data_IF_450961146717
#
_entry.id   IF_450961146717
#
_cell.length_a   1.000
_cell.length_b   1.000
_cell.length_c   1.000
_cell.angle_alpha   90.00
_cell.angle_beta   90.00
_cell.angle_gamma   90.00
#
_symmetry.space_group_name_H-M   'P 1'
#
loop_
_entity.id
_entity.type
_entity.pdbx_description
1 polymer ?
#
# COMPACT_ATOMS: atom_id res chain seq x y z
N UNK A 1 -0.86 -22.63 -9.53
CA UNK A 1 -1.87 -21.42 -8.68
C UNK A 1 -2.80 -20.86 -9.63
N UNK A 2 -4.05 -21.47 -9.21
CA UNK A 2 -5.28 -20.35 -9.98
C UNK A 2 -5.47 -19.10 -9.95
N UNK A 3 -5.20 -18.60 -11.19
CA UNK A 3 -5.50 -16.78 -10.67
C UNK A 3 -6.98 -16.95 -10.70
N UNK A 4 -7.15 -15.54 -8.92
CA UNK A 4 -8.24 -15.65 -8.56
C UNK A 4 -8.96 -14.79 -8.83
N UNK A 5 -8.19 -13.77 -9.65
CA UNK A 5 -8.81 -12.29 -9.97
C UNK A 5 -9.68 -12.23 -11.03
N UNK A 6 -9.56 -13.06 -12.10
CA UNK A 6 -10.59 -13.76 -13.59
C UNK A 6 -11.95 -13.60 -12.96
N UNK A 7 -12.05 -14.81 -11.77
CA UNK A 7 -13.03 -15.44 -11.24
C UNK A 7 -13.52 -14.52 -9.87
N UNK A 8 -13.25 -13.46 -9.34
CA UNK A 8 -13.58 -12.66 -8.61
C UNK A 8 -14.15 -11.09 -8.96
N UNK A 9 -13.94 -11.02 -10.47
CA UNK A 9 -14.44 -9.89 -11.58
C UNK A 9 -15.47 -10.42 -12.40
N UNK A 10 -16.31 -12.19 -12.53
CA UNK A 10 -17.44 -12.79 -12.29
C UNK A 10 -18.37 -12.57 -11.40
N UNK A 11 -18.20 -11.92 -10.17
CA UNK A 11 -18.82 -11.85 -8.84
C UNK A 11 -19.68 -10.42 -9.16
N UNK A 12 -21.18 -10.54 -9.28
CA UNK A 12 -22.27 -9.60 -9.34
C UNK A 12 -21.92 -8.44 -8.51
N UNK A 13 -21.97 -8.46 -6.78
CA UNK A 13 -21.53 -7.71 -6.18
C UNK A 13 -20.37 -6.94 -6.22
N UNK A 14 -19.10 -7.54 -6.78
CA UNK A 14 -17.77 -7.04 -6.90
C UNK A 14 -17.92 -6.09 -8.27
N UNK A 15 -18.65 -6.12 -9.35
CA UNK A 15 -18.78 -5.77 -10.57
C UNK A 15 -18.29 -4.18 -10.71
N UNK A 16 -18.60 -3.40 -9.59
CA UNK A 16 -18.02 -2.06 -9.37
C UNK A 16 -16.85 -1.76 -8.22
N UNK A 17 -16.13 -2.41 -8.11
CA UNK A 17 -15.16 -2.73 -7.43
C UNK A 17 -13.92 -2.97 -8.10
N UNK A 18 -12.99 -2.29 -7.50
CA UNK A 18 -11.85 -2.57 -7.97
C UNK A 18 -10.96 -3.64 -7.11
N UNK A 19 -10.34 -4.85 -7.70
CA UNK A 19 -10.09 -5.73 -7.36
C UNK A 19 -8.26 -5.93 -7.23
N UNK A 20 -7.81 -6.03 -6.36
CA UNK A 20 -6.25 -6.20 -5.79
C UNK A 20 -6.08 -7.05 -5.16
N UNK A 21 -5.07 -7.76 -5.49
CA UNK A 21 -4.49 -9.34 -5.05
C UNK A 21 -3.30 -8.73 -4.36
N UNK A 22 -3.35 -8.68 -2.68
CA UNK A 22 -2.10 -8.49 -2.27
C UNK A 22 -0.89 -9.67 -2.41
N UNK A 23 -0.10 -9.25 -3.09
CA UNK A 23 1.31 -9.96 -4.14
C UNK A 23 2.24 -10.03 -2.32
N UNK A 24 2.02 -9.18 -1.75
CA UNK A 24 3.06 -9.15 -0.55
C UNK A 24 2.98 -8.02 0.69
N UNK A 25 3.47 -8.58 1.77
CA UNK A 25 3.22 -7.53 3.17
C UNK A 25 4.47 -7.36 4.00
N UNK A 26 5.08 -6.53 3.94
CA UNK A 26 6.44 -6.53 4.29
C UNK A 26 6.49 -5.17 5.69
N UNK A 27 7.57 -5.14 6.56
CA UNK A 27 7.30 -4.34 7.49
C UNK A 27 8.72 -3.56 7.50
N UNK A 28 9.16 -2.22 7.40
CA UNK A 28 10.05 -1.16 7.36
C UNK A 28 10.22 -0.98 8.87
N UNK A 29 11.47 -1.18 9.42
CA UNK A 29 12.32 -0.11 10.75
C UNK A 29 12.96 1.09 10.50
N UNK A 30 12.71 2.05 10.83
CA UNK A 30 13.42 3.40 10.74
C UNK A 30 13.26 4.10 11.62
N UNK A 31 14.59 5.14 12.11
CA UNK A 31 14.34 6.14 13.15
C UNK A 31 14.11 6.89 12.43
N UNK A 32 13.11 8.21 13.35
CA UNK A 32 12.58 9.25 12.95
C UNK A 32 13.30 10.45 13.36
N UNK A 33 13.33 11.37 13.67
CA UNK A 33 14.25 12.74 13.53
C UNK A 33 14.08 13.11 15.35
N UNK A 34 12.66 13.18 15.76
CA UNK A 34 12.68 12.95 17.56
C UNK A 34 13.70 11.87 18.26
N UNK A 35 14.22 10.78 17.47
CA UNK A 35 14.96 10.35 17.90
C UNK A 35 14.22 8.58 18.52
N UNK A 36 12.87 8.44 18.21
CA UNK A 36 12.22 7.28 18.19
C UNK A 36 12.18 6.46 17.17
N UNK A 37 12.22 5.81 17.39
CA UNK A 37 12.05 4.34 15.80
C UNK A 37 10.69 4.47 15.90
N UNK A 38 9.99 3.82 14.19
CA UNK A 38 9.18 3.41 13.70
C UNK A 38 9.36 2.54 12.97
N UNK A 39 7.67 1.61 13.26
CA UNK A 39 7.87 0.84 12.82
C UNK A 39 6.69 0.87 11.20
N UNK A 40 7.18 0.63 10.25
CA UNK A 40 5.48 0.44 9.12
C UNK A 40 5.41 -0.58 8.34
N UNK A 41 4.10 -0.59 8.04
CA UNK A 41 4.00 -1.79 7.55
C UNK A 41 3.56 -1.21 5.80
N UNK A 42 3.95 -2.42 5.28
CA UNK A 42 3.88 -2.31 3.76
C UNK A 42 3.21 -3.35 3.27
N UNK A 43 1.89 -2.82 2.26
CA UNK A 43 0.99 -3.61 1.70
C UNK A 43 1.24 -3.31 0.54
N UNK A 44 2.08 -4.34 -0.54
CA UNK A 44 2.07 -4.45 -1.83
C UNK A 44 1.17 -5.39 -3.03
N UNK A 45 -0.04 -4.26 -3.60
CA UNK A 45 -0.86 -5.29 -4.27
C UNK A 45 -1.25 -4.63 -5.99
N UNK A 46 -1.28 -6.25 -6.67
CA UNK A 46 -1.48 -6.27 -8.01
C UNK A 46 -3.00 -6.17 -8.30
N UNK A 47 -3.65 -5.41 -9.46
CA UNK A 47 -5.10 -5.50 -10.06
C UNK A 47 -4.79 -6.43 -11.70
N UNK A 48 -5.27 -6.58 -12.04
CA UNK A 48 -5.47 -7.76 -13.07
C UNK A 48 -5.45 -6.60 -14.88
N UNK A 49 -5.34 -5.60 -14.73
CA UNK A 49 -4.20 -4.43 -15.54
C UNK A 49 -3.00 -5.00 -15.36
N UNK A 50 -2.12 -5.60 -13.76
CA UNK A 50 -1.04 -5.38 -13.84
C UNK A 50 -0.30 -4.26 -13.25
N UNK A 51 -1.00 -3.15 -12.91
CA UNK A 51 -0.95 -2.30 -12.05
C UNK A 51 -0.36 -2.58 -10.34
N UNK A 52 0.56 -1.68 -9.95
CA UNK A 52 0.63 -2.44 -9.00
C UNK A 52 0.34 -0.69 -7.83
N UNK A 53 0.08 -1.10 -6.55
CA UNK A 53 -0.38 -0.11 -5.31
C UNK A 53 0.47 -0.49 -4.55
N UNK A 54 1.07 1.09 -2.98
CA UNK A 54 1.87 0.38 -2.42
C UNK A 54 0.97 1.55 -1.30
N UNK A 55 0.60 0.81 -0.27
CA UNK A 55 0.20 1.18 1.33
C UNK A 55 0.72 0.93 1.72
N UNK A 56 1.35 1.84 2.78
CA UNK A 56 2.38 2.31 3.92
C UNK A 56 1.36 2.65 5.11
N UNK A 57 1.45 1.88 6.39
CA UNK A 57 0.32 2.33 7.36
C UNK A 57 1.67 1.91 8.79
N UNK A 58 1.55 3.20 9.61
CA UNK A 58 2.32 3.32 11.00
C UNK A 58 1.13 3.05 11.97
N UNK A 59 0.97 1.73 12.75
CA UNK A 59 -0.56 1.85 13.28
C UNK A 59 -0.43 2.29 14.08
N UNK A 60 0.98 2.37 15.38
CA UNK A 60 1.05 2.91 16.44
C UNK A 60 0.14 4.73 16.28
N UNK A 61 0.60 5.29 15.53
CA UNK A 61 0.24 6.57 15.38
C UNK A 61 -0.88 6.93 14.33
N UNK A 62 -1.55 5.79 13.51
CA UNK A 62 -2.80 5.91 13.39
C UNK A 62 -2.71 6.43 11.95
N UNK A 63 -1.37 6.80 11.11
CA UNK A 63 -0.80 7.01 9.66
C UNK A 63 -1.13 6.27 8.66
N UNK A 64 -1.30 6.80 7.61
CA UNK A 64 -1.28 5.94 6.59
C UNK A 64 -1.03 6.96 5.23
N UNK A 65 0.27 6.27 4.36
CA UNK A 65 0.49 6.92 2.98
C UNK A 65 -0.08 6.02 2.00
N UNK A 66 -0.56 6.31 0.95
CA UNK A 66 -1.33 5.21 -0.31
C UNK A 66 -0.50 6.23 -1.51
N UNK A 67 0.06 5.47 -2.25
CA UNK A 67 0.92 5.42 -3.98
C UNK A 67 -0.37 5.24 -5.10
N UNK A 68 -0.17 6.39 -5.96
CA UNK A 68 -1.08 5.92 -6.80
C UNK A 68 -0.81 4.62 -7.53
N UNK A 69 -1.99 3.83 -8.45
CA UNK A 69 -1.56 2.72 -9.03
C UNK A 69 -0.75 2.71 -10.21
N UNK A 70 -0.02 2.73 -10.53
CA UNK A 70 1.63 2.60 -11.78
C UNK A 70 1.91 1.20 -12.16
N UNK A 71 2.10 0.99 -13.82
CA UNK A 71 2.51 -0.41 -14.32
C UNK A 71 3.30 -0.85 -13.71
N UNK A 72 4.23 -0.25 -12.86
CA UNK A 72 5.63 -1.04 -12.21
C UNK A 72 5.72 -0.72 -10.83
N UNK A 73 6.64 -1.64 -10.28
CA UNK A 73 6.44 -1.58 -8.72
C UNK A 73 7.00 -0.73 -8.80
N UNK A 74 8.43 -0.09 -8.92
CA UNK A 74 9.46 0.67 -8.30
C UNK A 74 8.60 2.29 -8.80
N UNK A 75 7.78 1.97 -9.48
CA UNK A 75 7.16 3.42 -10.17
C UNK A 75 6.32 3.40 -8.74
N UNK A 76 5.11 3.25 -8.26
CA UNK A 76 4.44 2.93 -7.64
C UNK A 76 4.55 2.95 -5.97
N UNK A 77 5.86 2.68 -5.82
CA UNK A 77 6.53 3.06 -4.61
C UNK A 77 7.21 4.21 -4.46
N UNK A 78 7.42 4.78 -5.56
CA UNK A 78 8.45 6.55 -5.63
C UNK A 78 7.01 6.82 -5.58
N UNK A 79 5.65 7.02 -5.93
CA UNK A 79 4.55 7.63 -5.53
C UNK A 79 3.52 7.79 -4.36
N UNK A 80 4.53 6.83 -3.58
CA UNK A 80 3.74 7.01 -2.11
C UNK A 80 4.43 8.46 -0.99
N UNK A 81 3.24 8.91 -0.76
CA UNK A 81 3.82 9.99 -0.02
C UNK A 81 4.59 10.01 1.13
N UNK A 82 5.65 9.70 1.47
CA UNK A 82 6.07 9.12 2.30
C UNK A 82 6.46 10.20 3.52
N UNK A 83 5.63 11.60 3.39
CA UNK A 83 5.68 13.06 4.49
C UNK A 83 4.33 12.39 5.00
N UNK A 84 3.68 11.87 4.64
CA UNK A 84 2.39 11.66 5.75
C UNK A 84 2.87 10.68 6.64
N UNK A 85 3.94 9.70 6.42
CA UNK A 85 4.04 8.89 7.83
C UNK A 85 5.04 9.68 9.00
N UNK A 86 5.63 11.15 8.41
CA UNK A 86 6.83 12.08 9.07
C UNK A 86 6.19 12.44 9.77
N UNK A 87 4.54 12.58 9.97
CA UNK A 87 3.98 13.77 10.76
C UNK A 87 4.45 13.91 12.06
N UNK A 88 4.35 15.12 12.43
CA UNK A 88 4.64 15.65 13.59
C UNK A 88 3.08 16.37 13.83
N UNK A 89 2.66 15.58 14.83
CA UNK A 89 1.40 16.08 15.75
C UNK A 89 1.66 17.49 15.46
N UNK A 90 0.68 18.85 14.49
CA UNK A 90 1.02 20.06 14.84
C UNK A 90 0.24 20.16 15.95
N UNK A 91 0.62 21.12 17.03
CA UNK A 91 -0.08 21.53 18.08
C UNK A 91 -1.82 21.59 17.88
#
# INVERSE_FOLDING_TARGET
MDDVLPILEKVPFLVDAQLWEIASRCRIFRSRADGEDQTVELELSRDTAGRWMVVARDDERDLTAQGVPMPGLNGAINMVPWYLLDDPVAD
#
